data_IF_831470316249
#
_entry.id   IF_831470316249
#
_cell.length_a   1.000
_cell.length_b   1.000
_cell.length_c   1.000
_cell.angle_alpha   90.00
_cell.angle_beta   90.00
_cell.angle_gamma   90.00
#
_symmetry.space_group_name_H-M   'P 1'
#
loop_
_entity.id
_entity.type
_entity.pdbx_description
1 polymer ?
#
# COMPACT_ATOMS: atom_id res chain seq x y z
N UNK A 1 -7.97 -3.12 4.43
CA UNK A 1 -6.86 -3.88 4.37
C UNK A 1 -6.33 -4.34 2.87
N UNK A 2 -4.79 -3.44 2.96
CA UNK A 2 -4.16 -4.09 1.59
C UNK A 2 -3.45 -5.66 1.77
N UNK A 3 -3.33 -6.32 0.62
CA UNK A 3 -3.05 -7.68 0.46
C UNK A 3 -1.62 -7.63 0.32
N UNK A 4 -0.83 -7.20 0.81
CA UNK A 4 0.58 -6.90 0.50
C UNK A 4 1.71 -8.07 1.05
N UNK A 5 2.18 -8.73 0.38
CA UNK A 5 3.22 -10.06 0.40
C UNK A 5 4.08 -9.45 0.87
N UNK A 6 4.82 -8.12 0.35
CA UNK A 6 5.85 -7.91 1.19
C UNK A 6 5.68 -6.13 0.69
N UNK A 7 6.63 -5.40 1.79
CA UNK A 7 6.66 -4.06 1.38
C UNK A 7 7.70 -3.57 0.73
N UNK A 8 7.99 -4.25 -0.04
CA UNK A 8 9.35 -3.56 -1.02
C UNK A 8 8.94 -3.10 -2.11
N UNK A 9 9.41 -1.26 -2.09
CA UNK A 9 9.74 -0.98 -3.59
C UNK A 9 10.78 -1.47 -4.61
N UNK A 10 11.73 -1.44 -3.72
CA UNK A 10 13.26 -1.74 -4.73
C UNK A 10 14.13 -2.51 -3.89
N UNK A 11 14.71 -3.55 -4.15
CA UNK A 11 15.61 -4.05 -3.22
C UNK A 11 17.21 -4.83 -4.00
N UNK A 12 17.09 -3.24 -4.37
CA UNK A 12 18.90 -3.03 -5.31
C UNK A 12 19.87 -2.63 -3.58
N UNK A 13 20.86 -3.62 -3.85
CA UNK A 13 22.42 -2.85 -2.83
C UNK A 13 22.11 -1.69 -2.65
N UNK A 14 22.34 -0.79 -1.87
CA UNK A 14 22.27 0.52 -1.32
C UNK A 14 21.80 1.20 -2.26
N UNK A 15 20.74 1.04 -2.98
CA UNK A 15 19.24 1.50 -3.14
C UNK A 15 18.13 1.16 -3.05
N UNK A 16 17.67 0.11 -1.71
CA UNK A 16 16.88 -0.36 -1.04
C UNK A 16 15.35 0.74 -1.07
N UNK A 17 14.40 0.49 -1.22
CA UNK A 17 13.34 1.29 -0.76
C UNK A 17 12.21 0.19 -0.65
N UNK A 18 11.69 1.00 0.64
CA UNK A 18 10.31 -0.11 1.06
C UNK A 18 9.63 0.94 1.91
N UNK A 19 8.15 0.37 2.25
CA UNK A 19 6.84 1.19 2.38
C UNK A 19 6.90 0.76 4.07
N UNK A 20 6.86 1.52 4.63
CA UNK A 20 6.02 1.57 6.28
C UNK A 20 4.80 2.20 6.43
N UNK A 21 4.01 0.58 6.86
CA UNK A 21 2.43 0.85 7.33
C UNK A 21 2.31 1.80 8.90
N UNK A 22 1.33 2.42 8.51
CA UNK A 22 0.77 3.10 9.59
C UNK A 22 -0.26 2.94 10.03
N UNK A 23 -1.19 2.32 10.84
CA UNK A 23 -2.48 1.86 11.11
C UNK A 23 -3.39 3.14 12.79
N UNK A 24 -1.83 3.87 12.93
CA UNK A 24 -2.74 4.89 13.91
C UNK A 24 -1.87 5.93 13.81
N UNK A 25 -2.40 7.80 14.02
CA UNK A 25 -1.97 8.27 13.98
C UNK A 25 -1.93 9.42 15.50
N UNK A 26 -1.57 9.86 16.15
CA UNK A 26 -1.31 10.36 17.05
C UNK A 26 -2.24 9.88 18.43
N UNK A 27 -2.59 8.65 18.45
CA UNK A 27 -3.17 7.70 19.55
C UNK A 27 -4.44 7.41 19.14
N UNK A 28 -4.58 7.25 17.69
CA UNK A 28 -6.18 7.10 16.88
C UNK A 28 -5.80 6.68 15.78
N UNK A 29 -6.78 5.27 15.92
CA UNK A 29 -6.73 4.28 14.48
C UNK A 29 -6.99 5.00 13.53
N UNK A 30 -7.00 4.66 12.10
CA UNK A 30 -6.76 5.06 11.19
C UNK A 30 -8.04 4.42 10.35
N UNK A 31 -8.75 5.22 10.22
CA UNK A 31 -10.02 4.31 8.94
C UNK A 31 -9.58 3.51 7.51
N UNK A 32 -8.26 4.25 7.30
CA UNK A 32 -7.22 3.58 5.94
C UNK A 32 -5.68 3.63 6.56
N UNK A 33 -5.26 2.45 6.21
CA UNK A 33 -3.90 2.70 6.56
C UNK A 33 -2.80 3.36 5.61
N UNK A 34 -2.07 4.42 6.30
CA UNK A 34 -1.27 5.32 5.95
C UNK A 34 0.24 4.99 5.34
N UNK A 35 1.15 5.04 4.70
CA UNK A 35 2.42 4.67 4.54
C UNK A 35 3.61 5.95 4.46
N UNK A 36 4.60 5.60 4.90
CA UNK A 36 5.97 6.34 4.85
C UNK A 36 7.00 5.23 3.77
N UNK A 37 7.92 6.18 3.07
CA UNK A 37 8.40 5.90 2.14
C UNK A 37 9.91 5.78 2.72
N UNK A 38 10.72 4.40 2.94
CA UNK A 38 12.08 3.87 3.38
C UNK A 38 12.72 3.98 2.95
N UNK A 39 14.32 4.93 3.06
CA UNK A 39 15.41 4.43 2.31
C UNK A 39 16.33 3.71 2.72
N UNK A 40 17.30 3.19 2.00
CA UNK A 40 18.70 2.34 1.77
C UNK A 40 18.69 1.86 3.12
N UNK A 41 19.67 2.43 4.11
CA UNK A 41 19.95 1.93 5.76
C UNK A 41 18.60 2.03 6.07
N UNK A 42 18.01 2.49 6.24
CA UNK A 42 17.12 3.00 7.15
C UNK A 42 15.63 1.58 6.86
N UNK A 43 16.26 1.20 5.65
CA UNK A 43 14.92 -0.08 5.51
C UNK A 43 15.26 -1.72 7.08
N UNK A 44 14.48 -1.77 7.08
CA UNK A 44 14.90 -3.01 7.67
C UNK A 44 14.31 -4.20 6.97
N UNK A 45 15.15 -4.97 6.35
CA UNK A 45 15.25 -6.16 5.71
C UNK A 45 13.73 -7.52 5.92
N UNK A 46 13.73 -7.12 6.83
CA UNK A 46 13.05 -8.34 7.79
C UNK A 46 11.63 -8.08 8.37
N UNK A 47 11.42 -6.99 8.25
CA UNK A 47 10.10 -6.22 8.27
C UNK A 47 9.33 -6.13 6.89
N UNK A 48 10.06 -5.82 6.20
CA UNK A 48 10.33 -5.39 4.51
C UNK A 48 9.37 -6.57 3.89
N UNK A 49 10.59 -7.82 4.24
CA UNK A 49 10.49 -8.62 3.58
C UNK A 49 8.60 -9.64 4.02
N UNK A 50 8.02 -10.00 5.22
CA UNK A 50 7.60 -10.41 5.85
C UNK A 50 6.00 -10.22 5.46
N UNK A 51 5.37 -9.09 5.08
CA UNK A 51 4.35 -8.67 4.58
C UNK A 51 2.96 -8.76 5.71
N UNK A 52 1.73 -8.52 5.13
CA UNK A 52 0.75 -9.51 5.83
C UNK A 52 -0.29 -9.97 5.14
N UNK A 53 0.45 -10.74 4.15
CA UNK A 53 -0.42 -11.70 3.36
C UNK A 53 0.78 -12.83 2.65
N UNK A 54 0.12 -13.76 2.84
CA UNK A 54 1.00 -15.02 2.29
C UNK A 54 0.00 -16.65 2.70
N UNK A 55 0.77 -17.34 1.61
CA UNK A 55 -0.21 -18.44 1.52
C UNK A 55 -1.38 -18.96 1.79
N UNK A 56 -2.05 -17.29 0.66
CA UNK A 56 -3.87 -17.51 0.94
C UNK A 56 -4.75 -16.92 2.17
N UNK A 57 -3.63 -16.75 3.33
CA UNK A 57 -4.04 -15.88 4.28
C UNK A 57 -3.14 -14.55 4.65
N UNK A 58 -4.17 -13.74 5.02
CA UNK A 58 -3.83 -12.39 5.41
C UNK A 58 -3.50 -12.12 7.22
N UNK A 59 -2.90 -11.23 7.54
CA UNK A 59 -3.20 -10.84 9.00
C UNK A 59 -3.39 -9.26 9.09
N UNK A 60 -4.02 -8.61 9.90
CA UNK A 60 -4.67 -7.94 9.94
C UNK A 60 -4.05 -6.95 10.82
N UNK A 61 -3.03 -5.59 10.11
CA UNK A 61 -2.33 -4.89 10.63
C UNK A 61 -2.94 -3.79 11.95
N UNK A 62 -3.99 -4.14 12.08
CA UNK A 62 -5.21 -3.25 13.12
C UNK A 62 -4.76 -4.05 14.44
N UNK A 63 -5.18 -5.78 14.26
CA UNK A 63 -5.80 -5.93 15.79
C UNK A 63 -4.91 -7.34 15.44
N UNK A 64 -3.79 -7.70 14.59
CA UNK A 64 -3.63 -8.81 14.17
C UNK A 64 -4.02 -10.36 13.88
N UNK A 65 -5.43 -9.73 13.60
CA UNK A 65 -6.10 -10.93 13.42
C UNK A 65 -5.86 -11.69 12.45
N UNK A 66 -6.05 -13.18 12.02
CA UNK A 66 -5.70 -13.77 10.66
C UNK A 66 -6.89 -14.16 9.98
N UNK A 67 -7.30 -13.62 8.42
CA UNK A 67 -7.94 -13.73 7.79
C UNK A 67 -7.72 -14.52 6.97
N UNK A 68 -8.81 -15.15 6.74
CA UNK A 68 -8.49 -16.58 6.45
C UNK A 68 -8.44 -16.55 4.62
N UNK A 69 -8.55 -16.87 3.68
CA UNK A 69 -7.95 -17.10 2.66
C UNK A 69 -9.60 -17.67 1.79
N UNK A 70 -10.59 -18.52 2.33
CA UNK A 70 -11.72 -18.26 1.83
C UNK A 70 -12.98 -17.36 1.38
N UNK A 71 -12.72 -16.66 2.71
CA UNK A 71 -13.38 -14.82 3.13
C UNK A 71 -12.45 -14.00 2.41
N UNK A 72 -11.38 -14.01 2.06
CA UNK A 72 -10.61 -13.06 1.20
C UNK A 72 -11.16 -13.09 -0.61
N UNK A 73 -11.51 -14.72 -0.68
CA UNK A 73 -11.74 -15.27 -1.86
C UNK A 73 -13.55 -14.63 -2.14
N UNK A 74 -14.21 -14.84 -1.36
CA UNK A 74 -15.48 -14.14 -1.30
C UNK A 74 -15.66 -13.33 -1.54
N UNK A 75 -14.74 -12.08 -0.47
CA UNK A 75 -14.64 -10.56 -0.91
C UNK A 75 -14.80 -10.07 -2.17
N UNK A 76 -13.61 -10.65 -2.98
CA UNK A 76 -12.74 -10.55 -3.91
C UNK A 76 -14.09 -11.04 -5.01
N UNK A 77 -14.79 -12.02 -4.98
CA UNK A 77 -15.62 -12.83 -5.81
C UNK A 77 -17.21 -11.76 -5.93
N UNK A 78 -17.33 -11.36 -4.70
CA UNK A 78 -17.92 -10.16 -4.53
C UNK A 78 -17.79 -8.96 -4.69
N UNK A 79 -17.08 -8.57 -5.12
CA UNK A 79 -16.10 -7.03 -5.52
C UNK A 79 -16.18 -5.76 -4.55
N UNK A 80 -15.69 -6.63 -3.32
CA UNK A 80 -15.78 -6.15 -2.17
C UNK A 80 -13.89 -5.35 -2.40
N UNK A 81 -13.34 -5.84 -2.97
CA UNK A 81 -11.64 -5.39 -3.04
C UNK A 81 -11.84 -4.10 -3.53
N UNK A 82 -10.33 -3.48 -2.98
CA UNK A 82 -10.23 -2.45 -4.31
C UNK A 82 -8.61 -2.22 -4.07
N UNK A 83 -7.99 -1.35 -4.59
CA UNK A 83 -7.27 -0.49 -4.38
C UNK A 83 -6.50 0.46 -3.38
N UNK A 84 -5.28 0.77 -2.72
CA UNK A 84 -5.02 1.42 -2.18
C UNK A 84 -3.64 2.27 -2.39
N UNK A 85 -3.23 3.58 -2.49
CA UNK A 85 -1.75 4.29 -3.12
C UNK A 85 -1.33 4.35 -1.50
N UNK A 86 0.15 3.51 -2.02
CA UNK A 86 1.16 3.25 -1.16
C UNK A 86 2.52 4.22 -0.99
N UNK A 87 2.77 4.50 -2.48
CA UNK A 87 3.95 5.54 -2.86
C UNK A 87 3.54 6.17 -3.83
N UNK A 88 4.54 7.26 -4.40
CA UNK A 88 4.27 7.87 -5.36
C UNK A 88 6.21 7.47 -6.50
N UNK A 89 5.89 7.10 -7.53
CA UNK A 89 7.02 7.06 -8.58
C UNK A 89 7.08 8.37 -8.74
N UNK A 90 8.49 9.30 -8.87
CA UNK A 90 8.56 10.20 -9.53
C UNK A 90 10.17 9.75 -10.56
N UNK A 91 9.95 10.43 -11.50
CA UNK A 91 10.99 10.58 -12.20
C UNK A 91 11.74 11.59 -12.46
N UNK A 92 12.99 12.12 -12.72
CA UNK A 92 13.78 13.47 -12.28
C UNK A 92 14.29 13.77 -13.87
N UNK A 93 14.55 15.11 -13.69
CA UNK A 93 14.85 15.22 -15.42
C UNK A 93 16.28 14.47 -15.85
N UNK A 94 17.06 14.03 -14.66
CA UNK A 94 18.50 13.05 -15.35
C UNK A 94 17.79 11.51 -15.36
N UNK A 95 16.42 11.19 -15.13
CA UNK A 95 15.79 10.20 -15.63
C UNK A 95 15.90 8.85 -14.34
N UNK A 96 16.50 9.37 -13.61
CA UNK A 96 16.03 8.83 -11.91
C UNK A 96 15.12 8.33 -11.48
N UNK A 97 14.49 7.60 -11.22
CA UNK A 97 13.49 7.21 -10.50
C UNK A 97 13.74 7.07 -8.54
N UNK A 98 13.03 7.99 -8.46
CA UNK A 98 12.95 8.25 -6.63
C UNK A 98 11.38 8.09 -6.64
N UNK A 99 11.18 7.86 -4.80
CA UNK A 99 10.10 7.48 -4.41
C UNK A 99 9.21 8.63 -3.44
N UNK A 100 8.49 8.83 -2.61
CA UNK A 100 7.79 9.27 -1.93
C UNK A 100 6.52 9.29 -1.52
N UNK A 101 6.37 9.64 -0.27
CA UNK A 101 4.70 9.12 0.76
C UNK A 101 3.85 9.84 0.11
N UNK A 102 2.01 9.05 -0.35
CA UNK A 102 1.41 9.91 -1.12
C UNK A 102 1.14 11.02 0.14
N UNK A 103 0.80 12.22 -0.60
CA UNK A 103 0.02 13.05 -0.09
C UNK A 103 -1.56 13.40 -0.15
N UNK A 104 -2.35 14.16 0.22
CA UNK A 104 -3.64 14.81 0.12
C UNK A 104 -3.88 14.90 -1.24
N UNK A 105 -3.03 15.83 -2.01
CA UNK A 105 -3.36 15.90 -3.38
C UNK A 105 -2.83 14.85 -4.12
N UNK A 106 -2.65 13.89 -3.91
CA UNK A 106 -2.33 12.24 -5.08
C UNK A 106 -3.88 11.58 -4.56
N UNK A 107 -4.18 11.62 -2.92
CA UNK A 107 -5.73 10.74 -2.82
C UNK A 107 -6.22 11.73 -3.57
N UNK A 108 -6.66 13.08 -3.52
CA UNK A 108 -8.04 13.72 -4.25
C UNK A 108 -7.69 13.56 -5.77
N UNK A 109 -6.49 13.32 -6.44
CA UNK A 109 -6.41 13.19 -7.82
C UNK A 109 -6.75 11.74 -7.77
N UNK A 110 -6.87 10.59 -7.01
CA UNK A 110 -7.22 9.37 -7.18
C UNK A 110 -8.35 9.53 -7.24
N UNK A 111 -8.88 10.11 -6.00
CA UNK A 111 -10.36 10.26 -5.72
C UNK A 111 -11.51 10.61 -7.19
N UNK A 112 -10.87 12.28 -7.63
CA UNK A 112 -11.01 12.63 -8.78
C UNK A 112 -11.15 11.71 -10.24
N UNK A 113 -10.30 11.11 -10.16
CA UNK A 113 -10.00 10.09 -11.33
C UNK A 113 -11.25 9.11 -11.59
N UNK A 114 -10.82 8.51 -10.14
CA UNK A 114 -12.44 7.40 -9.94
C UNK A 114 -13.75 8.21 -10.59
N UNK A 115 -14.20 8.88 -9.54
CA UNK A 115 -15.45 9.21 -10.05
C UNK A 115 -15.40 9.70 -11.37
N UNK A 116 -14.50 10.63 -11.67
CA UNK A 116 -14.49 10.51 -13.42
C UNK A 116 -15.08 9.44 -14.22
N UNK A 117 -14.34 8.44 -13.60
CA UNK A 117 -14.47 7.43 -14.26
C UNK A 117 -15.47 6.42 -14.40
N UNK A 118 -16.58 6.32 -13.07
CA UNK A 118 -17.53 6.06 -12.98
C UNK A 118 -18.56 6.76 -13.77
N UNK A 119 -18.59 8.12 -14.00
CA UNK A 119 -19.50 8.98 -15.04
C UNK A 119 -19.58 8.45 -16.39
N UNK A 120 -17.97 7.68 -17.09
CA UNK A 120 -18.20 7.27 -18.45
C UNK A 120 -17.99 5.64 -18.37
N UNK A 121 -17.54 5.19 -17.82
CA UNK A 121 -17.10 3.21 -17.78
C UNK A 121 -18.93 2.72 -18.51
N UNK A 122 -19.41 3.29 -18.85
CA UNK A 122 -20.82 2.67 -19.09
C UNK A 122 -21.88 3.33 -20.36
N UNK A 123 -20.76 4.42 -20.96
CA UNK A 123 -21.03 5.06 -21.91
C UNK A 123 -20.66 4.52 -23.00
#
# INVERSE_FOLDING_TARGET
MPLMPDMWIRKIEGKEVAVRMRTEADGVALDEPQFDVIFGRDVDAAEASRGIAAGGRAISPYDDMVIDGDYIKAEAQAGRMSEILYAVAIRTASGERTFRAPTEDDHAALRSAEARFADVKDV
#
